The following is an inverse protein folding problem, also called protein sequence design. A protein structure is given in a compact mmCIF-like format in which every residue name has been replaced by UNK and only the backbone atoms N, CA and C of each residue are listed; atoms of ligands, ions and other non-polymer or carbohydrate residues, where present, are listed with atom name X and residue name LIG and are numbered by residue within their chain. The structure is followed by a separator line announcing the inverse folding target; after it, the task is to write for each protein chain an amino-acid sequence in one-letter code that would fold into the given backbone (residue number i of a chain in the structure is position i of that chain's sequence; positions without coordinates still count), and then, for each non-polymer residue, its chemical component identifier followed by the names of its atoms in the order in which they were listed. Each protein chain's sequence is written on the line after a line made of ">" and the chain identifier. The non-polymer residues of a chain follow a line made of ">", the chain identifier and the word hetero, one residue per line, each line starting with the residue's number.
data_IF_197174329469
#
_entry.id   IF_197174329469
#
_cell.length_a   1.000
_cell.length_b   1.000
_cell.length_c   1.000
_cell.angle_alpha   90.00
_cell.angle_beta   90.00
_cell.angle_gamma   90.00
#
_symmetry.space_group_name_H-M   'P 1'
#
loop_
_entity.id
_entity.type
_entity.pdbx_description
1 polymer ?
#
# COMPACT_ATOMS: atom_id res chain seq x y z
N UNK A 1 -12.79 -2.05 -1.63
CA UNK A 1 -11.32 -1.41 -0.59
C UNK A 1 -11.12 -2.23 0.91
N UNK A 2 -12.12 -1.84 1.52
CA UNK A 2 -12.15 -2.35 3.17
C UNK A 2 -11.63 -4.15 2.90
N UNK A 3 -12.89 -5.08 2.42
CA UNK A 3 -12.37 -6.49 2.34
C UNK A 3 -11.27 -6.52 1.72
N UNK A 4 -10.57 -6.01 0.94
CA UNK A 4 -9.70 -6.40 0.12
C UNK A 4 -8.84 -5.88 1.40
N UNK A 5 -8.51 -4.83 2.06
CA UNK A 5 -7.80 -4.41 3.13
C UNK A 5 -7.62 -5.70 3.77
N UNK A 6 -8.99 -6.29 4.37
CA UNK A 6 -8.97 -7.07 5.72
C UNK A 6 -8.23 -8.19 5.05
N UNK A 7 -8.38 -8.97 3.91
CA UNK A 7 -7.91 -9.57 3.46
C UNK A 7 -6.04 -9.96 3.68
N UNK A 8 -6.42 -8.83 3.18
CA UNK A 8 -4.06 -8.63 3.18
C UNK A 8 -4.10 -8.18 4.49
N UNK A 9 -4.34 -8.70 5.71
CA UNK A 9 -4.12 -8.00 6.94
C UNK A 9 -3.49 -6.71 6.89
N UNK A 10 -4.42 -5.42 6.07
CA UNK A 10 -4.15 -4.04 6.69
C UNK A 10 -5.25 -4.16 7.54
N UNK A 11 -4.55 -3.12 9.10
CA UNK A 11 -5.04 -2.83 10.37
C UNK A 11 -5.55 -1.37 9.53
N UNK A 12 -4.88 -0.34 8.82
CA UNK A 12 -5.64 1.22 8.78
C UNK A 12 -4.81 1.54 7.23
N UNK A 13 -6.08 2.21 6.51
CA UNK A 13 -5.97 3.33 5.43
C UNK A 13 -6.56 4.26 5.70
N UNK A 14 -5.40 5.14 6.00
CA UNK A 14 -5.02 6.43 6.48
C UNK A 14 -4.94 7.60 5.12
N UNK A 15 -5.03 8.43 4.98
CA UNK A 15 -4.75 9.69 3.85
C UNK A 15 -4.24 10.69 5.22
N UNK A 16 -2.78 11.43 4.77
CA UNK A 16 -2.25 12.45 5.54
C UNK A 16 -0.66 12.77 4.71
N UNK A 17 -0.92 14.27 4.30
CA UNK A 17 0.20 15.19 3.86
C UNK A 17 -0.31 15.00 2.51
N UNK A 18 -1.67 14.16 1.47
CA UNK A 18 -1.86 14.04 0.41
C UNK A 18 -1.21 12.71 0.35
N UNK A 19 -0.73 11.81 1.40
CA UNK A 19 -0.05 10.36 0.74
C UNK A 19 -1.42 9.42 1.10
N UNK A 20 -1.17 8.20 0.92
CA UNK A 20 -1.99 7.41 1.37
C UNK A 20 -1.11 6.29 2.51
N UNK A 21 -1.31 6.09 3.59
CA UNK A 21 -0.30 5.25 3.60
C UNK A 21 -1.45 3.76 4.74
N UNK A 22 -0.94 2.97 3.93
CA UNK A 22 -1.28 1.51 4.58
C UNK A 22 -0.23 1.11 5.91
N UNK A 23 -1.38 0.45 6.85
CA UNK A 23 -0.38 -0.21 7.74
C UNK A 23 -0.90 -1.53 7.92
N UNK A 24 -0.04 -2.63 7.79
CA UNK A 24 -0.06 -3.94 8.30
C UNK A 24 -0.64 -3.70 9.92
N UNK A 25 -1.43 -4.81 9.81
CA UNK A 25 -1.43 -5.86 11.60
C UNK A 25 -0.43 -5.60 12.49
N UNK A 26 -0.30 -5.69 14.01
CA UNK A 26 0.81 -6.17 14.80
C UNK A 26 1.26 -7.57 14.21
N UNK A 27 3.11 -7.38 14.13
CA UNK A 27 3.37 -8.52 13.83
C UNK A 27 3.75 -9.29 12.59
N UNK A 28 3.53 -8.07 11.75
CA UNK A 28 3.29 -8.33 10.26
C UNK A 28 3.76 -7.48 9.41
N UNK A 29 5.07 -7.85 8.53
CA UNK A 29 5.53 -7.76 7.41
C UNK A 29 4.81 -7.41 6.18
N UNK A 30 5.44 -6.26 5.46
CA UNK A 30 5.43 -6.83 3.94
C UNK A 30 6.38 -7.37 3.44
N UNK A 31 6.16 -8.00 2.72
CA UNK A 31 6.88 -9.29 1.57
C UNK A 31 7.59 -8.01 0.51
N UNK A 32 8.48 -7.39 0.44
CA UNK A 32 9.78 -6.52 -0.48
C UNK A 32 9.74 -7.05 -1.16
N UNK A 33 9.84 -8.67 -1.42
CA UNK A 33 10.15 -9.79 -3.16
C UNK A 33 8.67 -9.36 -4.09
N UNK A 34 7.79 -9.75 -3.51
CA UNK A 34 6.33 -9.98 -3.79
C UNK A 34 5.79 -8.47 -4.09
N UNK A 35 6.05 -7.32 -3.50
CA UNK A 35 6.43 -5.93 -3.91
C UNK A 35 7.18 -4.84 -5.04
N UNK A 36 8.48 -5.75 -5.17
CA UNK A 36 9.35 -5.19 -5.99
C UNK A 36 8.68 -4.21 -6.92
N UNK A 37 8.09 -5.06 -7.81
CA UNK A 37 7.93 -4.37 -9.45
C UNK A 37 7.15 -3.07 -9.20
N UNK A 38 6.51 -2.91 -7.60
CA UNK A 38 5.49 -1.76 -7.60
C UNK A 38 6.41 -1.03 -6.88
N UNK A 39 7.27 -0.94 -6.20
CA UNK A 39 8.60 0.28 -6.11
C UNK A 39 9.17 1.21 -6.79
N UNK A 40 7.73 1.70 -7.23
CA UNK A 40 8.39 2.92 -8.85
C UNK A 40 7.80 4.22 -8.01
N UNK A 41 8.48 5.10 -8.86
CA UNK A 41 8.19 6.63 -7.84
C UNK A 41 6.78 6.91 -7.59
N UNK A 42 6.76 7.37 -6.98
CA UNK A 42 5.32 7.25 -5.64
C UNK A 42 4.99 6.65 -5.00
N UNK A 43 5.67 5.21 -4.99
CA UNK A 43 5.58 4.34 -3.74
C UNK A 43 6.73 4.40 -2.47
N UNK A 44 6.32 4.26 -1.57
CA UNK A 44 7.47 3.92 -0.57
C UNK A 44 7.24 2.45 0.20
N UNK A 45 8.38 2.04 0.62
CA UNK A 45 7.99 0.37 1.30
C UNK A 45 8.72 0.97 2.56
N UNK A 46 7.84 0.52 3.72
CA UNK A 46 8.45 0.39 4.81
C UNK A 46 8.26 -1.08 5.65
N UNK A 47 8.56 -1.72 6.76
CA UNK A 47 8.56 -2.82 7.29
C UNK A 47 7.40 -3.10 7.65
N UNK A 48 6.27 -2.64 8.32
CA UNK A 48 4.91 -2.29 8.34
C UNK A 48 4.25 -1.53 8.04
N UNK A 49 4.01 -0.36 7.05
CA UNK A 49 4.11 0.56 6.48
C UNK A 49 4.33 0.64 5.24
N UNK A 50 3.31 1.05 4.25
CA UNK A 50 3.17 0.97 2.38
C UNK A 50 2.95 2.65 2.66
N UNK A 51 3.34 3.25 1.96
CA UNK A 51 2.98 4.88 1.28
C UNK A 51 3.04 5.21 -0.14
N UNK A 52 2.06 5.73 -0.92
CA UNK A 52 1.59 6.08 -1.71
C UNK A 52 1.08 7.20 -1.78
N UNK A 53 1.67 7.80 -2.95
CA UNK A 53 2.10 9.29 -3.65
C UNK A 53 0.83 9.48 -4.54
N UNK A 54 -0.44 10.01 -4.83
CA UNK A 54 -1.31 10.07 -5.52
C UNK A 54 -1.01 10.91 -6.32
N UNK A 55 0.04 12.08 -5.89
CA UNK A 55 0.17 12.78 -6.79
C UNK A 55 1.54 12.53 -7.91
N UNK A 56 2.27 11.59 -7.59
CA UNK A 56 3.63 11.22 -8.22
C UNK A 56 2.75 10.03 -9.07
N UNK A 57 1.77 9.16 -8.42
CA UNK A 57 1.05 8.94 -9.67
C UNK A 57 0.16 8.66 -10.55
N UNK A 58 -0.70 10.25 -10.36
CA UNK A 58 -1.64 10.67 -11.47
C UNK A 58 -2.57 10.05 -10.96
N UNK A 59 -3.25 10.20 -12.32
CA UNK A 59 -5.29 9.45 -12.33
C UNK A 59 -5.20 7.61 -12.01
N UNK A 60 -3.75 7.13 -12.16
CA UNK A 60 -3.59 5.55 -11.81
C UNK A 60 -3.76 5.04 -10.81
N UNK A 61 -3.29 6.17 -9.59
CA UNK A 61 -3.16 6.03 -8.05
C UNK A 61 -4.21 4.66 -7.22
N UNK A 62 -5.52 5.07 -7.92
CA UNK A 62 -6.27 4.10 -7.36
C UNK A 62 -6.25 2.42 -7.64
N UNK A 63 -6.03 1.98 -9.49
CA UNK A 63 -5.11 0.82 -9.68
C UNK A 63 -4.12 0.36 -9.05
N UNK A 64 -3.10 1.29 -8.94
CA UNK A 64 -2.06 1.06 -8.15
C UNK A 64 -2.31 0.43 -6.84
N UNK A 65 -3.32 1.78 -6.06
CA UNK A 65 -3.26 0.85 -4.62
C UNK A 65 -4.38 -0.68 -4.57
N UNK A 66 -5.03 -0.56 -5.19
CA UNK A 66 -5.96 -2.09 -5.80
C UNK A 66 -4.55 -3.42 -5.95
N UNK A 67 -4.30 -3.13 -6.92
CA UNK A 67 -3.50 -3.80 -7.65
C UNK A 67 -1.69 -4.22 -5.95
N UNK A 68 -1.69 -3.17 -5.22
CA UNK A 68 -0.85 -3.61 -4.14
C UNK A 68 -1.55 -4.52 -2.87
N UNK A 69 -3.18 -4.24 -2.70
CA UNK A 69 -3.55 -5.08 -1.88
C UNK A 69 -4.41 -6.32 -2.24
N UNK A 70 -4.13 -6.59 -3.72
CA UNK A 70 -4.26 -7.71 -4.37
C UNK A 70 -2.87 -8.82 -3.96
N UNK A 71 -1.81 -8.55 -4.07
CA UNK A 71 -0.69 -9.10 -3.95
C UNK A 71 -0.09 -9.23 -2.48
N UNK A 72 -0.84 -8.24 -1.08
CA UNK A 72 -0.16 -8.62 0.05
C UNK A 72 -1.44 -9.50 0.49
N UNK A 73 -2.57 -9.77 0.42
CA UNK A 73 -3.52 -11.10 0.24
C UNK A 73 -3.12 -11.76 -0.04
#
# INVERSE_FOLDING_TARGET
>A
LKILAAKAGIESISTEQGQIILRLLQGMQFNKQKLAPFLKDGIKLGLSQLHLNPRRLGKEWQGVLEEVLRRVG
#
